data_IF_502199744686
#
_entry.id   IF_502199744686
#
_cell.length_a   1.000
_cell.length_b   1.000
_cell.length_c   1.000
_cell.angle_alpha   90.00
_cell.angle_beta   90.00
_cell.angle_gamma   90.00
#
_symmetry.space_group_name_H-M   'P 1'
#
loop_
_entity.id
_entity.type
_entity.pdbx_description
1 polymer ?
#
# COMPACT_ATOMS: atom_id res chain seq x y z
N UNK A 1 -3.22 -7.45 -8.86
CA UNK A 1 -4.68 -7.46 -8.08
C UNK A 1 -4.83 -7.95 -6.99
N UNK A 2 -5.28 -7.80 -5.81
CA UNK A 2 -5.37 -8.84 -4.70
C UNK A 2 -6.59 -9.85 -5.38
N UNK A 3 -6.17 -10.95 -4.56
CA UNK A 3 -7.02 -12.26 -4.98
C UNK A 3 -8.38 -11.74 -4.26
N UNK A 4 -9.70 -12.59 -4.47
CA UNK A 4 -10.80 -12.04 -3.75
C UNK A 4 -10.91 -12.61 -2.60
N UNK A 5 -10.36 -13.35 -2.33
CA UNK A 5 -10.10 -14.15 -0.83
C UNK A 5 -9.41 -13.31 0.10
N UNK A 6 -8.41 -13.16 -0.47
CA UNK A 6 -7.39 -11.79 0.73
C UNK A 6 -8.32 -10.37 0.86
N UNK A 7 -8.71 -9.94 -0.53
CA UNK A 7 -9.89 -8.47 -0.65
C UNK A 7 -10.81 -8.45 0.72
N UNK A 8 -11.27 -9.68 0.83
CA UNK A 8 -12.51 -9.75 1.95
C UNK A 8 -12.18 -9.78 3.56
N UNK A 9 -10.73 -10.65 3.33
CA UNK A 9 -9.93 -10.73 4.53
C UNK A 9 -9.83 -9.69 4.78
N UNK A 10 -8.81 -8.70 4.68
CA UNK A 10 -8.38 -7.83 5.12
C UNK A 10 -9.20 -6.88 5.27
N UNK A 11 -8.65 -5.95 6.17
CA UNK A 11 -10.00 -4.38 6.86
C UNK A 11 -10.40 -3.27 5.47
N UNK A 12 -10.94 -2.43 5.90
CA UNK A 12 -11.15 -1.67 4.78
C UNK A 12 -10.04 -0.38 4.97
N UNK A 13 -9.81 -0.02 5.75
CA UNK A 13 -8.11 0.73 6.46
C UNK A 13 -7.01 -0.19 5.61
N UNK A 14 -7.11 -1.05 5.60
CA UNK A 14 -5.91 -2.20 4.92
C UNK A 14 -6.21 -1.75 3.47
N UNK A 15 -7.21 -2.04 2.80
CA UNK A 15 -7.41 -1.49 1.31
C UNK A 15 -7.23 -0.44 1.06
N UNK A 16 -7.49 0.72 1.97
CA UNK A 16 -7.28 1.88 1.64
C UNK A 16 -6.06 2.85 1.77
N UNK A 17 -4.97 1.64 2.51
CA UNK A 17 -3.64 1.79 2.25
C UNK A 17 -2.81 1.19 0.94
N UNK A 18 -3.56 0.19 0.59
CA UNK A 18 -2.76 -0.65 -0.45
C UNK A 18 -3.43 0.78 -1.71
N UNK A 19 -4.41 0.90 -1.75
CA UNK A 19 -5.23 1.67 -2.45
C UNK A 19 -4.12 3.77 -3.00
N UNK A 20 -3.87 3.81 -1.68
CA UNK A 20 -3.01 5.16 -1.50
C UNK A 20 -1.49 4.67 -2.10
N UNK A 21 -1.24 3.88 -1.60
CA UNK A 21 -0.04 3.33 -2.22
C UNK A 21 0.43 2.88 -3.52
N UNK A 22 -1.00 2.70 -4.13
CA UNK A 22 -1.07 2.54 -5.65
C UNK A 22 -0.93 3.81 -6.42
N UNK A 23 -1.80 4.89 -6.06
CA UNK A 23 -1.68 6.36 -5.81
C UNK A 23 -0.20 6.90 -6.10
N UNK A 24 0.17 6.58 -4.42
CA UNK A 24 1.51 7.38 -5.09
C UNK A 24 2.57 6.39 -5.61
N UNK A 25 2.32 5.64 -5.91
CA UNK A 25 3.27 4.84 -7.12
C UNK A 25 2.74 5.35 -8.41
N UNK A 26 2.17 5.65 -8.38
CA UNK A 26 1.25 6.32 -10.33
C UNK A 26 2.31 7.56 -10.27
N UNK A 27 1.59 8.47 -9.35
CA UNK A 27 2.49 9.55 -9.08
C UNK A 27 3.36 10.18 -9.22
N UNK A 28 4.14 8.86 -8.72
CA UNK A 28 5.85 8.71 -8.62
C UNK A 28 6.47 8.40 -9.88
N UNK A 29 5.94 7.28 -10.65
CA UNK A 29 5.73 7.25 -11.86
C UNK A 29 5.58 8.33 -13.10
N UNK A 30 4.81 9.41 -12.91
CA UNK A 30 4.00 9.99 -13.77
C UNK A 30 4.36 11.30 -13.66
N UNK A 31 5.14 12.00 -12.29
CA UNK A 31 5.79 13.16 -12.22
C UNK A 31 7.05 13.32 -12.84
N UNK A 32 7.02 14.21 -13.60
CA UNK A 32 8.74 14.23 -14.33
C UNK A 32 9.78 15.13 -13.47
N UNK A 33 9.63 14.85 -11.97
CA UNK A 33 10.28 15.20 -10.65
C UNK A 33 11.24 14.04 -10.73
N UNK A 34 12.21 14.01 -11.76
CA UNK A 34 13.40 13.18 -12.43
C UNK A 34 14.29 12.50 -11.39
N UNK A 35 14.63 12.50 -10.37
CA UNK A 35 14.94 12.09 -9.49
C UNK A 35 14.86 12.73 -7.80
N UNK A 36 13.50 11.94 -7.30
CA UNK A 36 13.33 11.48 -5.93
C UNK A 36 14.25 10.43 -5.48
N UNK A 37 15.30 11.45 -4.39
CA UNK A 37 16.37 10.60 -3.59
C UNK A 37 15.35 9.63 -2.58
N UNK A 38 14.12 10.04 -2.16
CA UNK A 38 13.45 8.73 -1.41
C UNK A 38 12.12 8.00 -2.03
N UNK A 39 12.15 7.02 -2.19
CA UNK A 39 10.91 6.77 -2.34
C UNK A 39 9.67 5.73 -1.00
N UNK A 40 10.34 6.35 -0.43
CA UNK A 40 9.95 5.98 0.96
C UNK A 40 8.12 5.64 1.25
N UNK A 41 7.98 6.76 0.81
CA UNK A 41 6.22 7.16 1.00
C UNK A 41 5.72 6.29 -0.29
N UNK A 42 5.80 5.53 -1.02
CA UNK A 42 5.54 4.64 -1.61
C UNK A 42 5.03 3.32 -1.16
N UNK A 43 6.58 2.97 -0.45
CA UNK A 43 5.93 1.89 0.30
C UNK A 43 5.45 1.57 1.76
N UNK A 44 5.61 2.89 2.48
CA UNK A 44 4.94 3.06 3.93
C UNK A 44 3.59 2.82 3.63
N UNK A 45 2.52 2.89 2.95
CA UNK A 45 0.99 2.21 2.84
C UNK A 45 1.34 1.25 2.88
N UNK A 46 1.87 0.21 1.84
CA UNK A 46 2.14 -1.23 2.01
C UNK A 46 2.72 -1.71 3.21
N UNK A 47 3.81 -1.22 3.27
CA UNK A 47 4.07 -1.86 4.29
C UNK A 47 3.29 -1.71 6.21
N UNK A 48 2.03 -0.92 6.27
CA UNK A 48 1.60 -0.48 6.80
C UNK A 48 0.18 -1.46 6.88
N UNK A 49 -0.25 -1.69 5.31
CA UNK A 49 -1.02 -2.38 5.26
C UNK A 49 -0.61 -4.01 5.69
N UNK A 50 0.53 -4.23 6.03
CA UNK A 50 1.07 -5.89 5.86
C UNK A 50 1.51 -5.57 7.52
N UNK A 51 1.55 -4.69 8.15
CA UNK A 51 1.97 -4.95 9.56
C UNK A 51 0.14 -5.08 10.22
N UNK A 52 -0.94 -4.57 9.21
CA UNK A 52 -2.18 -4.67 9.87
C UNK A 52 -2.78 -6.32 9.48
N UNK A 53 -2.33 -6.75 8.82
CA UNK A 53 -2.46 -8.16 7.97
C UNK A 53 -1.78 -9.32 9.00
N UNK A 54 -0.44 -8.69 9.35
CA UNK A 54 0.11 -9.95 10.51
C UNK A 54 -0.48 -9.76 11.66
N UNK A 55 -1.00 -8.63 11.90
CA UNK A 55 -1.66 -8.36 13.30
C UNK A 55 -3.27 -9.39 13.40
N UNK A 56 -4.06 -9.20 12.22
CA UNK A 56 -5.75 -9.98 12.07
C UNK A 56 -4.70 -11.35 12.31
N UNK A 57 -3.53 -11.92 11.72
CA UNK A 57 -3.47 -13.54 11.89
C UNK A 57 -2.85 -13.57 12.81
N UNK A 58 -1.62 -13.22 13.58
CA UNK A 58 -1.24 -13.62 15.02
C UNK A 58 -2.14 -12.49 16.05
N UNK A 59 -2.97 -11.98 16.23
CA UNK A 59 -3.76 -11.03 17.74
C UNK A 59 -5.30 -11.22 17.31
#
# INVERSE_FOLDING_TARGET
>A
MLSEQLRNYISEGQKDLIDEGLHLLEHAENSHDENLHDYSFVVFPFAKAYEGFLKQVFL
#
